data_IF_571554294885
#
_entry.id   IF_571554294885
#
_cell.length_a   1.000
_cell.length_b   1.000
_cell.length_c   1.000
_cell.angle_alpha   90.00
_cell.angle_beta   90.00
_cell.angle_gamma   90.00
#
_symmetry.space_group_name_H-M   'P 1'
#
loop_
_entity.id
_entity.type
_entity.pdbx_description
1 polymer ?
#
# COMPACT_ATOMS: atom_id res chain seq x y z
N UNK A 1 -6.54 23.92 13.90
CA UNK A 1 -5.15 22.85 14.22
C UNK A 1 -4.22 22.29 12.72
N UNK A 2 -3.46 22.23 13.18
CA UNK A 2 -2.70 21.71 12.09
C UNK A 2 -2.12 19.94 12.00
N UNK A 3 -2.73 19.91 10.34
CA UNK A 3 -3.26 18.19 10.31
C UNK A 3 -1.38 17.64 9.57
N UNK A 4 -1.66 16.26 9.25
CA UNK A 4 -0.78 15.69 8.48
C UNK A 4 -1.66 14.82 7.42
N UNK A 5 -1.18 15.09 5.70
CA UNK A 5 -1.92 14.83 4.72
C UNK A 5 -0.97 13.59 4.13
N UNK A 6 -1.70 12.60 3.71
CA UNK A 6 -0.82 11.31 3.47
C UNK A 6 -0.95 11.49 1.98
N UNK A 7 -0.04 11.04 0.86
CA UNK A 7 -0.25 10.94 0.05
C UNK A 7 0.30 9.47 -0.66
N UNK A 8 -0.79 8.84 -1.62
CA UNK A 8 -0.24 7.14 -1.59
C UNK A 8 0.45 7.42 -3.19
N UNK A 9 1.49 6.61 -2.90
CA UNK A 9 2.25 6.68 -3.62
C UNK A 9 2.87 5.14 -3.75
N UNK A 10 1.79 4.73 -5.13
CA UNK A 10 2.32 2.94 -5.05
C UNK A 10 3.71 3.03 -5.68
N UNK A 11 4.34 1.95 -5.56
CA UNK A 11 5.64 1.22 -5.42
C UNK A 11 6.56 2.61 -5.32
N UNK A 12 6.18 3.40 -4.55
CA UNK A 12 7.03 5.01 -4.85
C UNK A 12 7.28 5.58 -5.96
N UNK A 13 6.15 5.40 -6.77
CA UNK A 13 6.79 5.79 -8.62
C UNK A 13 6.65 7.41 -8.80
N UNK A 14 7.47 8.28 -8.42
CA UNK A 14 6.65 9.50 -9.28
C UNK A 14 7.15 9.89 -10.46
N UNK A 15 6.50 11.06 -10.96
CA UNK A 15 6.80 11.93 -12.25
C UNK A 15 7.41 13.19 -11.62
N UNK A 16 8.67 13.80 -12.20
CA UNK A 16 8.86 14.76 -12.15
C UNK A 16 8.01 15.96 -12.04
N UNK A 17 6.74 15.69 -12.65
CA UNK A 17 5.54 16.87 -12.65
C UNK A 17 4.94 16.60 -11.41
N UNK A 18 4.47 15.41 -11.09
CA UNK A 18 3.72 15.15 -9.84
C UNK A 18 4.43 15.74 -8.46
N UNK A 19 6.33 15.34 -8.55
CA UNK A 19 7.33 15.68 -7.77
C UNK A 19 7.11 17.47 -7.15
N UNK A 20 7.38 18.02 -8.88
CA UNK A 20 7.24 19.63 -8.45
C UNK A 20 5.64 20.07 -8.15
N UNK A 21 4.72 19.56 -8.46
CA UNK A 21 3.51 19.82 -7.93
C UNK A 21 3.79 19.40 -6.25
N UNK A 22 3.80 18.40 -5.71
CA UNK A 22 4.03 18.21 -4.38
C UNK A 22 4.89 19.34 -3.39
N UNK A 23 6.52 19.44 -4.68
CA UNK A 23 6.96 20.39 -3.53
C UNK A 23 6.52 21.79 -3.49
N UNK A 24 5.41 22.07 -4.42
CA UNK A 24 4.77 23.77 -4.92
C UNK A 24 3.84 23.90 -3.43
N UNK A 25 3.36 22.45 -3.23
CA UNK A 25 2.03 22.27 -2.31
C UNK A 25 3.34 22.49 -0.75
N UNK A 26 4.41 21.76 -0.69
CA UNK A 26 4.80 21.97 0.88
C UNK A 26 5.41 23.30 1.00
N UNK A 27 6.07 23.79 -0.23
CA UNK A 27 6.60 25.61 0.03
C UNK A 27 5.29 26.43 0.85
N UNK A 28 4.07 26.12 0.01
CA UNK A 28 3.19 27.23 0.13
C UNK A 28 2.27 26.32 1.20
N UNK A 29 2.32 25.46 1.62
CA UNK A 29 1.11 25.00 2.56
C UNK A 29 1.80 23.86 4.07
N UNK A 30 2.87 23.79 3.91
CA UNK A 30 3.47 22.94 4.94
C UNK A 30 3.89 24.21 5.51
N UNK A 31 4.42 23.55 7.14
CA UNK A 31 4.56 24.00 8.34
C UNK A 31 6.34 24.52 8.23
N UNK A 32 6.87 23.92 7.25
CA UNK A 32 8.04 24.06 7.25
C UNK A 32 9.03 24.11 6.38
N UNK A 33 8.39 23.59 5.00
CA UNK A 33 8.83 23.46 3.38
C UNK A 33 8.85 22.31 3.77
N UNK A 34 8.82 21.13 4.26
CA UNK A 34 9.18 19.78 4.32
C UNK A 34 8.50 18.90 4.25
N UNK A 35 9.02 17.28 4.02
CA UNK A 35 7.79 16.39 4.31
C UNK A 35 8.39 15.12 4.62
N UNK A 36 7.37 14.06 5.12
CA UNK A 36 8.19 12.50 5.65
C UNK A 36 7.77 11.88 4.24
N UNK A 37 9.21 11.12 3.64
CA UNK A 37 9.52 9.87 2.89
C UNK A 37 9.05 8.54 3.91
N UNK A 38 8.24 7.68 3.52
CA UNK A 38 7.63 6.93 5.03
C UNK A 38 8.07 5.44 4.01
N UNK A 39 8.49 4.89 5.09
CA UNK A 39 8.95 2.74 4.81
C UNK A 39 7.57 2.22 4.05
N UNK A 40 6.35 2.72 3.73
CA UNK A 40 5.68 2.90 3.03
C UNK A 40 5.47 2.95 1.53
N UNK A 41 6.47 3.65 1.58
CA UNK A 41 6.65 4.89 -0.01
C UNK A 41 5.59 5.70 -0.23
N UNK A 42 5.07 5.74 0.78
CA UNK A 42 4.51 7.27 0.72
C UNK A 42 4.91 8.61 1.34
N UNK A 43 4.39 9.87 0.74
CA UNK A 43 4.59 10.86 1.16
C UNK A 43 3.59 11.83 2.67
N UNK A 44 4.20 12.30 3.07
CA UNK A 44 2.86 13.10 4.29
C UNK A 44 4.19 14.34 4.21
N UNK A 45 2.58 15.71 4.40
CA UNK A 45 2.61 16.22 4.61
C UNK A 45 2.47 16.86 6.09
N UNK A 46 3.02 17.41 6.35
CA UNK A 46 2.65 18.18 7.77
C UNK A 46 2.38 19.52 8.04
N UNK A 47 1.44 20.47 9.14
CA UNK A 47 1.18 21.42 9.71
C UNK A 47 -0.02 21.99 8.44
N UNK A 48 -0.96 21.13 7.99
CA UNK A 48 -1.78 21.65 6.77
C UNK A 48 -3.33 21.44 7.59
N UNK A 49 -3.46 22.95 6.82
CA UNK A 49 -4.40 23.75 7.45
C UNK A 49 -6.01 22.96 7.02
N UNK A 50 -6.84 23.02 7.77
CA UNK A 50 -7.75 22.14 6.99
C UNK A 50 -8.49 23.43 6.01
N UNK A 51 -8.49 24.58 6.26
CA UNK A 51 -8.91 25.87 4.97
C UNK A 51 -8.02 25.34 3.59
N UNK A 52 -7.08 25.10 3.81
CA UNK A 52 -5.63 24.79 2.55
C UNK A 52 -6.52 23.42 2.28
N UNK A 53 -7.51 22.55 2.70
CA UNK A 53 -7.04 21.16 2.45
C UNK A 53 -7.80 20.85 0.80
N UNK A 54 -9.19 21.94 0.48
CA UNK A 54 -9.73 22.09 -0.85
C UNK A 54 -9.11 22.57 -2.28
N UNK A 55 -7.99 23.16 -1.59
CA UNK A 55 -7.20 23.91 -3.28
C UNK A 55 -5.93 22.84 -3.14
N UNK A 56 -5.07 21.91 -1.69
CA UNK A 56 -4.39 20.76 -1.97
C UNK A 56 -5.29 19.95 -2.39
N UNK A 57 -6.35 19.23 -2.21
CA UNK A 57 -6.79 18.55 -2.73
C UNK A 57 -6.84 18.20 -4.65
N UNK A 58 -7.73 19.26 -4.56
CA UNK A 58 -7.82 19.48 -5.90
C UNK A 58 -6.53 19.44 -6.94
N UNK A 59 -5.75 20.01 -6.92
CA UNK A 59 -3.99 20.24 -7.08
C UNK A 59 -3.74 18.61 -7.30
N UNK A 60 -3.61 17.51 -6.23
CA UNK A 60 -3.18 16.39 -5.87
C UNK A 60 -3.97 15.43 -6.99
N UNK A 61 -5.55 15.79 -7.13
CA UNK A 61 -5.98 15.11 -7.94
C UNK A 61 -6.28 15.57 -9.32
N UNK A 62 -5.87 17.02 -9.82
CA UNK A 62 -5.12 17.00 -11.04
C UNK A 62 -3.98 16.23 -11.36
N UNK A 63 -3.26 15.86 -10.69
CA UNK A 63 -1.95 15.32 -10.86
C UNK A 63 -1.74 13.89 -10.54
N UNK A 64 -3.10 13.19 -10.17
CA UNK A 64 -3.17 11.93 -10.38
C UNK A 64 -3.02 11.41 -9.00
N UNK A 65 -2.65 12.00 -8.16
CA UNK A 65 -2.15 11.91 -6.74
C UNK A 65 -3.36 11.68 -5.61
N UNK A 66 -3.19 10.75 -4.71
CA UNK A 66 -4.65 10.52 -4.15
C UNK A 66 -4.35 10.66 -2.43
N UNK A 67 -5.26 10.81 -1.87
CA UNK A 67 -5.30 10.62 -0.45
C UNK A 67 -6.00 9.87 0.15
N UNK A 68 -7.07 9.12 -0.46
CA UNK A 68 -8.72 8.55 0.01
C UNK A 68 -7.73 7.42 0.67
N UNK A 69 -8.43 6.87 1.98
CA UNK A 69 -7.72 5.54 2.40
C UNK A 69 -6.70 5.57 2.65
N UNK A 70 -5.56 6.06 2.88
CA UNK A 70 -4.48 6.58 3.34
C UNK A 70 -3.99 6.00 4.38
N UNK A 71 -5.42 5.93 5.52
CA UNK A 71 -4.99 6.16 7.02
C UNK A 71 -5.93 5.33 7.35
N UNK A 72 -6.18 5.27 8.93
CA UNK A 72 -6.86 4.24 9.72
C UNK A 72 -7.14 2.93 9.58
N UNK A 73 -8.44 2.05 9.47
CA UNK A 73 -8.35 0.42 9.23
C UNK A 73 -9.28 0.37 7.98
N UNK A 74 -8.05 0.92 6.79
CA UNK A 74 -8.28 0.69 5.22
C UNK A 74 -6.97 0.10 4.86
N UNK A 75 -7.09 -0.45 3.35
CA UNK A 75 -6.01 -0.93 2.76
C UNK A 75 -4.97 0.19 2.67
N UNK A 76 -3.97 0.33 2.87
CA UNK A 76 -2.85 1.24 2.94
C UNK A 76 -1.86 1.43 1.80
N UNK A 77 -1.42 1.87 1.63
CA UNK A 77 -0.75 2.25 -0.04
C UNK A 77 0.01 0.98 -0.33
N UNK A 78 0.20 0.24 -1.59
CA UNK A 78 0.82 -1.12 -1.96
C UNK A 78 2.13 -0.62 -2.26
N UNK A 79 2.92 -1.72 -1.54
CA UNK A 79 4.50 -1.37 -1.89
C UNK A 79 4.88 -2.43 -2.49
N UNK A 80 6.20 -1.92 -3.31
CA UNK A 80 6.96 -2.62 -4.36
C UNK A 80 8.28 -2.64 -4.03
N UNK A 81 8.67 -3.15 -5.35
CA UNK A 81 10.65 -3.45 -4.71
C UNK A 81 10.98 -2.00 -5.42
N UNK A 82 11.98 -1.72 -4.44
CA UNK A 82 12.01 -0.05 -5.04
C UNK A 82 13.24 0.22 -5.86
N UNK A 83 14.13 -1.22 -6.21
CA UNK A 83 14.90 -1.54 -7.07
C UNK A 83 14.02 -2.07 -8.35
N UNK A 84 13.05 -2.02 -8.86
CA UNK A 84 11.85 -2.40 -10.20
C UNK A 84 12.27 -1.37 -11.05
N UNK A 85 12.46 -2.51 -12.07
CA UNK A 85 13.12 -2.16 -13.38
C UNK A 85 14.84 -1.52 -13.36
N UNK A 86 15.79 -2.16 -12.41
CA UNK A 86 16.88 -2.00 -12.60
C UNK A 86 17.62 -3.26 -11.56
N UNK A 87 17.11 -3.82 -10.89
CA UNK A 87 17.45 -4.87 -10.05
C UNK A 87 17.78 -6.53 -11.18
N UNK A 88 19.01 -6.92 -11.44
CA UNK A 88 19.31 -7.58 -12.01
C UNK A 88 18.70 -8.96 -11.54
N UNK A 89 17.91 -9.30 -10.72
CA UNK A 89 17.37 -10.32 -9.92
C UNK A 89 15.70 -10.82 -10.15
N UNK A 90 15.59 -9.28 -11.07
CA UNK A 90 13.98 -8.84 -10.88
C UNK A 90 13.95 -10.19 -12.16
N UNK A 91 12.87 -11.26 -11.99
CA UNK A 91 11.94 -12.13 -12.59
C UNK A 91 10.60 -11.60 -13.19
N UNK A 92 10.19 -10.56 -12.30
CA UNK A 92 9.28 -9.55 -13.31
C UNK A 92 9.19 -8.15 -12.66
N UNK A 93 8.70 -7.32 -14.06
CA UNK A 93 8.76 -5.89 -13.82
C UNK A 93 7.31 -5.97 -12.74
N UNK A 94 6.76 -5.40 -11.49
CA UNK A 94 5.96 -5.46 -10.76
C UNK A 94 5.34 -4.32 -10.87
N UNK A 95 5.71 -3.43 -11.17
CA UNK A 95 5.09 -1.44 -11.10
C UNK A 95 3.64 -1.65 -11.60
N UNK A 96 3.47 -2.62 -12.98
CA UNK A 96 2.00 -2.54 -13.58
C UNK A 96 1.48 -3.08 -12.35
N UNK A 97 1.87 -4.04 -11.56
CA UNK A 97 0.60 -4.92 -10.92
C UNK A 97 0.64 -3.64 -9.45
N UNK A 98 1.58 -3.20 -9.02
CA UNK A 98 1.34 -2.42 -7.94
C UNK A 98 0.54 -1.65 -8.03
N UNK A 99 0.56 -0.64 -9.25
CA UNK A 99 -0.35 0.29 -9.71
C UNK A 99 -1.56 -0.05 -9.91
N UNK A 100 -2.04 -1.29 -10.48
CA UNK A 100 -3.22 -2.20 -10.86
C UNK A 100 -4.26 -2.11 -9.70
N UNK A 101 -3.44 -3.23 -8.60
CA UNK A 101 -3.74 -3.13 -7.75
C UNK A 101 -4.04 -2.00 -6.72
N UNK A 102 -3.36 -1.10 -6.59
CA UNK A 102 -3.48 0.30 -5.85
C UNK A 102 -5.03 0.41 -6.54
N UNK A 103 -5.33 0.87 -7.52
CA UNK A 103 -6.70 1.57 -8.61
C UNK A 103 -7.27 0.95 -8.25
N UNK A 104 -7.66 -0.39 -7.96
CA UNK A 104 -8.59 -1.55 -7.81
C UNK A 104 -8.97 -1.72 -6.22
N UNK A 105 -8.22 -1.64 -5.32
CA UNK A 105 -8.28 -1.12 -3.76
C UNK A 105 -8.88 -0.17 -3.61
N UNK A 106 -8.44 0.74 -4.22
CA UNK A 106 -9.09 2.58 -3.98
C UNK A 106 -10.52 3.15 -4.98
N UNK A 107 -10.52 2.05 -5.83
CA UNK A 107 -11.35 2.08 -6.93
C UNK A 107 -11.06 4.00 -7.59
N UNK A 108 -9.75 3.57 -8.05
CA UNK A 108 -9.30 4.55 -9.08
C UNK A 108 -8.95 5.90 -8.34
N UNK A 109 -8.88 5.94 -6.83
CA UNK A 109 -9.15 7.04 -5.86
C UNK A 109 -9.92 7.85 -6.11
N UNK A 110 -11.14 7.50 -6.06
CA UNK A 110 -12.05 7.92 -5.58
C UNK A 110 -13.07 6.76 -4.22
N UNK A 111 -11.94 6.09 -3.71
CA UNK A 111 -12.89 5.43 -2.22
C UNK A 111 -13.46 4.06 -3.01
N UNK A 112 -12.99 2.60 -2.08
CA UNK A 112 -13.50 1.30 -2.65
C UNK A 112 -14.51 1.18 -1.32
N UNK A 113 -15.86 1.46 -0.81
CA UNK A 113 -16.54 1.18 0.03
C UNK A 113 -16.22 -0.61 0.57
N UNK A 114 -15.82 -1.36 -0.42
CA UNK A 114 -15.73 -2.61 0.05
C UNK A 114 -14.71 -2.91 0.99
N UNK A 115 -13.62 -2.01 0.72
CA UNK A 115 -12.15 -2.27 1.31
C UNK A 115 -11.95 -1.19 2.64
N UNK A 116 -13.15 -0.54 2.40
CA UNK A 116 -13.42 0.87 3.97
C UNK A 116 -14.03 -0.67 5.02
N UNK A 117 -13.77 -0.21 5.78
CA UNK A 117 -14.00 -0.30 7.46
C UNK A 117 -13.53 -1.62 8.11
N UNK A 118 -11.89 -2.05 7.54
CA UNK A 118 -11.81 -2.96 8.04
C UNK A 118 -11.28 -2.86 9.47
N UNK A 119 -11.06 -4.40 10.02
CA UNK A 119 -10.81 -4.66 11.66
C UNK A 119 -9.59 -3.74 11.68
N UNK A 120 -8.45 -3.74 10.94
CA UNK A 120 -7.64 -2.89 11.18
C UNK A 120 -6.62 -2.34 9.71
N UNK A 121 -6.13 -2.14 9.72
CA UNK A 121 -4.97 -1.37 8.88
C UNK A 121 -5.08 -3.22 7.77
N UNK A 122 -4.57 -2.76 6.84
CA UNK A 122 -3.91 -4.02 5.53
C UNK A 122 -2.76 -3.18 4.45
N UNK A 123 -2.43 -3.88 4.40
CA UNK A 123 -0.69 -3.80 3.73
C UNK A 123 -0.46 -4.72 2.87
N UNK A 124 -0.28 -4.58 1.54
CA UNK A 124 -0.16 -5.22 0.32
C UNK A 124 1.43 -5.01 0.35
N UNK A 125 2.50 -5.56 -0.26
CA UNK A 125 3.24 -5.89 -1.05
C UNK A 125 3.31 -6.63 -2.38
N UNK A 126 4.33 -6.36 -3.24
CA UNK A 126 4.33 -6.74 -4.49
C UNK A 126 5.66 -6.98 -4.81
N UNK A 127 6.51 -8.11 -4.91
CA UNK A 127 8.18 -8.24 -4.26
C UNK A 127 8.27 -8.68 -6.18
N UNK A 128 9.31 -7.92 -6.89
CA UNK A 128 9.75 -8.83 -7.91
C UNK A 128 10.87 -9.59 -8.39
N UNK A 129 11.95 -9.41 -7.01
CA UNK A 129 13.06 -10.21 -7.34
C UNK A 129 13.06 -11.02 -5.91
N UNK A 130 13.93 -11.58 -5.71
CA UNK A 130 13.76 -12.65 -4.53
C UNK A 130 14.34 -12.03 -2.56
N UNK A 131 13.89 -10.85 -3.00
CA UNK A 131 14.48 -10.15 -1.36
C UNK A 131 12.90 -10.47 -0.78
N UNK A 132 12.96 -10.63 0.45
CA UNK A 132 12.55 -11.04 1.48
C UNK A 132 12.07 -9.89 2.85
N UNK A 133 12.21 -8.74 2.31
CA UNK A 133 12.19 -7.22 3.42
C UNK A 133 10.54 -6.73 3.24
N UNK A 134 9.93 -7.24 2.18
CA UNK A 134 8.15 -7.23 2.12
C UNK A 134 8.08 -8.32 3.26
N UNK A 135 8.20 -8.90 3.85
CA UNK A 135 7.30 -9.75 4.43
C UNK A 135 6.50 -9.41 5.78
N UNK A 136 6.98 -8.14 5.97
CA UNK A 136 6.19 -7.61 7.16
C UNK A 136 4.98 -7.05 6.65
N UNK A 137 4.66 -7.42 5.45
CA UNK A 137 3.22 -7.32 4.94
C UNK A 137 1.81 -7.73 5.56
N UNK A 138 0.35 -7.47 5.39
CA UNK A 138 -0.68 -8.44 5.43
C UNK A 138 -0.99 -9.67 4.33
N UNK A 139 -0.63 -9.39 3.41
CA UNK A 139 -0.47 -9.93 1.97
C UNK A 139 1.17 -9.96 1.63
N UNK A 140 1.78 -10.40 1.05
CA UNK A 140 2.93 -10.51 0.01
C UNK A 140 3.02 -11.32 -1.16
N UNK A 141 3.25 -10.88 -2.34
CA UNK A 141 3.03 -11.37 -3.51
C UNK A 141 4.73 -11.71 -4.02
N UNK A 142 5.35 -12.88 -3.77
CA UNK A 142 6.46 -13.26 -4.20
C UNK A 142 6.57 -14.17 -5.59
N UNK A 143 7.40 -13.30 -6.72
CA UNK A 143 7.53 -14.23 -7.89
C UNK A 143 8.22 -15.62 -7.52
N UNK A 144 7.56 -16.61 -8.42
CA UNK A 144 8.07 -17.21 -8.60
C UNK A 144 8.37 -17.87 -10.03
N UNK A 145 8.97 -19.03 -10.55
CA UNK A 145 8.83 -19.60 -11.58
C UNK A 145 8.14 -21.07 -11.40
N UNK A 146 6.99 -21.13 -12.20
CA UNK A 146 6.52 -22.67 -12.32
C UNK A 146 6.51 -23.23 -13.50
N UNK A 147 7.15 -24.69 -14.07
CA UNK A 147 7.04 -24.93 -15.06
C UNK A 147 7.52 -24.16 -16.25
N UNK A 148 8.05 -22.97 -16.27
CA UNK A 148 8.53 -22.05 -17.55
C UNK A 148 7.49 -21.21 -17.43
N UNK A 149 6.06 -20.78 -16.03
CA UNK A 149 5.75 -19.54 -16.33
C UNK A 149 6.28 -18.58 -15.03
N UNK A 150 5.86 -17.86 -15.19
CA UNK A 150 6.47 -16.59 -13.85
C UNK A 150 5.18 -16.32 -13.41
N UNK A 151 4.85 -16.52 -11.93
CA UNK A 151 3.81 -16.03 -11.27
C UNK A 151 3.94 -15.46 -9.86
N UNK A 152 3.49 -15.62 -9.21
CA UNK A 152 3.51 -15.25 -7.83
C UNK A 152 2.88 -16.69 -6.72
N UNK A 153 3.83 -16.56 -5.83
CA UNK A 153 4.08 -17.49 -4.74
C UNK A 153 3.14 -16.13 -3.48
N UNK A 154 2.45 -16.60 -3.24
CA UNK A 154 1.33 -15.77 -1.51
C UNK A 154 1.64 -16.08 -0.79
N UNK A 155 2.26 -15.01 0.48
CA UNK A 155 2.37 -15.06 1.92
C UNK A 155 1.82 -14.29 2.70
N UNK A 156 1.23 -14.30 3.92
CA UNK A 156 0.17 -13.73 4.57
C UNK A 156 0.54 -13.34 6.28
N UNK A 157 -0.13 -12.82 6.69
CA UNK A 157 0.16 -12.48 8.13
C UNK A 157 1.44 -11.90 8.24
N UNK A 158 2.19 -11.46 7.51
CA UNK A 158 3.26 -10.66 8.16
C UNK A 158 2.61 -9.35 9.05
N UNK A 159 3.72 -8.86 9.94
CA UNK A 159 3.36 -7.54 11.03
C UNK A 159 4.77 -6.93 11.32
N UNK A 160 4.78 -6.12 11.21
CA UNK A 160 5.40 -4.83 12.20
C UNK A 160 5.21 -4.07 13.02
N UNK A 161 5.10 -4.24 14.34
CA UNK A 161 4.31 -3.09 15.23
C UNK A 161 5.36 -3.41 16.51
N UNK A 162 5.08 -2.37 17.59
CA UNK A 162 5.50 -2.41 18.90
C UNK A 162 5.36 -3.75 19.61
N UNK A 163 4.02 -4.24 19.24
CA UNK A 163 3.76 -5.36 20.37
C UNK A 163 4.46 -7.05 19.59
N UNK A 164 4.44 -6.48 18.07
CA UNK A 164 4.42 -7.99 17.68
C UNK A 164 5.28 -7.54 16.22
N UNK A 165 6.58 -8.33 16.05
CA UNK A 165 7.29 -8.10 14.94
C UNK A 165 7.69 -9.88 14.77
N UNK A 166 6.79 -9.88 13.29
CA UNK A 166 6.86 -11.55 12.83
C UNK A 166 6.66 -11.19 10.71
N UNK A 167 7.27 -12.27 10.15
CA UNK A 167 7.26 -12.22 8.84
C UNK A 167 6.13 -12.93 8.21
N UNK A 168 5.45 -12.56 7.24
CA UNK A 168 4.33 -13.86 6.86
C UNK A 168 4.78 -14.83 6.22
N UNK A 169 4.06 -15.68 6.48
CA UNK A 169 3.74 -17.25 6.24
C UNK A 169 3.58 -17.43 5.03
N UNK A 170 4.03 -18.59 3.65
CA UNK A 170 3.75 -19.07 2.91
C UNK A 170 2.00 -19.80 3.32
N UNK A 171 1.58 -19.91 1.81
CA UNK A 171 0.04 -20.44 1.85
C UNK A 171 0.30 -21.06 0.68
N UNK A 172 1.22 -21.53 0.27
CA UNK A 172 1.57 -22.35 -0.74
C UNK A 172 0.79 -22.76 -2.34
N UNK A 173 0.38 -21.49 -1.96
CA UNK A 173 -0.32 -21.63 -3.57
C UNK A 173 0.77 -20.43 -4.41
N UNK A 174 0.36 -21.32 -6.12
CA UNK A 174 0.57 -20.32 -6.65
C UNK A 174 -0.07 -19.58 -7.61
N UNK A 175 -0.23 -17.93 -8.08
CA UNK A 175 -1.09 -17.78 -8.88
C UNK A 175 -0.52 -17.05 -10.06
N UNK A 176 -1.49 -16.80 -11.36
CA UNK A 176 -0.67 -15.46 -12.28
C UNK A 176 -0.63 -14.44 -11.91
N UNK A 177 0.16 -13.23 -12.44
CA UNK A 177 0.20 -12.20 -12.35
C UNK A 177 -1.18 -11.65 -12.68
N UNK A 178 -2.21 -11.95 -13.22
CA UNK A 178 -3.37 -11.29 -13.68
C UNK A 178 -4.43 -11.50 -12.36
N UNK A 179 -4.28 -12.82 -11.27
CA UNK A 179 -5.10 -13.10 -10.41
C UNK A 179 -4.77 -12.00 -9.12
N UNK A 180 -3.78 -11.30 -9.30
CA UNK A 180 -3.82 -10.80 -7.82
C UNK A 180 -4.64 -9.92 -7.37
N UNK A 181 -5.85 -8.91 -7.93
CA UNK A 181 -6.32 -8.08 -7.45
C UNK A 181 -7.75 -9.17 -7.07
N UNK A 182 -8.33 -10.12 -7.81
CA UNK A 182 -9.07 -11.16 -7.64
C UNK A 182 -9.06 -11.91 -6.11
N UNK A 183 -7.66 -12.31 -5.90
CA UNK A 183 -6.83 -13.24 -4.70
C UNK A 183 -6.77 -12.12 -3.38
N UNK A 184 -6.35 -10.73 -3.58
CA UNK A 184 -6.54 -10.14 -2.69
C UNK A 184 -7.74 -9.43 -1.89
N UNK A 185 -8.96 -9.48 -2.91
CA UNK A 185 -9.86 -9.31 -2.75
C UNK A 185 -11.06 -10.36 -2.04
N UNK A 186 -10.76 -11.37 -2.03
CA UNK A 186 -10.98 -12.93 -1.39
C UNK A 186 -10.69 -12.64 0.33
N UNK A 187 -9.20 -12.97 0.01
CA UNK A 187 -9.02 -12.71 1.48
C UNK A 187 -9.35 -11.29 2.52
N UNK A 188 -8.88 -10.39 1.69
CA UNK A 188 -9.71 -8.91 2.40
C UNK A 188 -10.59 -9.30 3.25
N UNK A 189 -12.09 -9.59 2.09
CA UNK A 189 -13.11 -10.08 2.33
C UNK A 189 -13.58 -11.16 3.19
N UNK A 190 -13.14 -11.91 3.29
CA UNK A 190 -12.80 -12.89 4.73
C UNK A 190 -12.52 -12.67 5.82
N UNK A 191 -11.81 -12.04 5.93
CA UNK A 191 -11.06 -10.89 7.12
C UNK A 191 -11.85 -9.92 7.23
N UNK A 192 -12.18 -9.39 6.33
CA UNK A 192 -13.43 -7.74 6.86
C UNK A 192 -14.50 -8.21 7.83
N UNK A 193 -14.97 -9.48 7.04
CA UNK A 193 -16.17 -10.62 7.66
C UNK A 193 -16.19 -11.05 8.80
N UNK A 194 -14.86 -11.71 9.13
CA UNK A 194 -14.70 -12.62 10.38
C UNK A 194 -13.96 -12.07 11.22
N UNK A 195 -13.00 -11.12 11.17
CA UNK A 195 -12.01 -10.36 11.82
C UNK A 195 -12.11 -9.73 12.90
N UNK A 196 -11.46 -10.09 13.96
CA UNK A 196 -11.38 -9.43 15.50
C UNK A 196 -11.68 -7.72 15.17
N UNK A 197 -12.69 -7.22 15.90
CA UNK A 197 -13.44 -5.55 15.51
C UNK A 197 -13.26 -4.80 17.55
N UNK A 198 -13.40 -6.24 18.37
CA UNK A 198 -13.37 -5.59 19.81
C UNK A 198 -12.57 -5.44 20.23
N UNK A 199 -11.29 -6.39 20.28
CA UNK A 199 -9.98 -6.22 20.86
C UNK A 199 -9.59 -5.45 19.66
N UNK A 200 -9.17 -3.93 19.49
CA UNK A 200 -8.42 -3.32 18.67
C UNK A 200 -6.85 -4.28 18.25
N UNK A 201 -6.22 -4.88 19.78
CA UNK A 201 -4.74 -5.13 19.56
C UNK A 201 -4.35 -6.25 19.23
N UNK A 202 -5.47 -6.78 18.62
CA UNK A 202 -5.90 -8.17 18.04
C UNK A 202 -6.94 -8.00 16.67
N UNK A 203 -6.98 -6.75 16.17
CA UNK A 203 -7.84 -6.84 15.05
C UNK A 203 -6.97 -6.70 13.49
N UNK A 204 -5.23 -6.75 13.91
CA UNK A 204 -4.03 -7.43 12.61
C UNK A 204 -4.98 -8.86 11.95
N UNK A 205 -4.53 -8.83 10.60
CA UNK A 205 -4.84 -9.81 9.97
C UNK A 205 -3.75 -11.24 10.57
N UNK A 206 -2.58 -10.90 11.35
CA UNK A 206 -1.84 -12.03 11.80
C UNK A 206 -2.62 -12.97 12.68
N UNK A 207 -3.35 -11.80 13.42
CA UNK A 207 -4.04 -12.84 14.77
C UNK A 207 -5.47 -13.70 14.51
N UNK A 208 -5.79 -13.04 13.00
CA UNK A 208 -6.60 -13.87 12.52
C UNK A 208 -6.53 -15.35 11.83
N UNK A 209 -5.32 -15.66 11.54
CA UNK A 209 -4.61 -16.73 10.71
C UNK A 209 -3.87 -17.31 12.02
N UNK A 210 -4.07 -17.26 13.30
CA UNK A 210 -3.57 -17.99 14.20
C UNK A 210 -5.08 -18.31 15.40
#
# INVERSE_FOLDING_TARGET
GKFMLRLRIPNGILTSTQLTIIASIIARYGDDGSCDITTRQNIQLRGVLINDLPEILRRLKEAGIWTIQSGFDNPRNVTGNPLAGVDPEELIDTRPYTIELQNFLTNQGEGNPNFSNLPRKWNTAVAGSKDNFLLHNDIVFHPVELNGDIGFSVWVGGILSSQLNDYAIPLNVWIKPNQICHFTQVVISIWRDDGERYKRHKGRFRFYLN
#
